data_IF_188369062978
#
_entry.id   IF_188369062978
#
_cell.length_a   1.000
_cell.length_b   1.000
_cell.length_c   1.000
_cell.angle_alpha   90.00
_cell.angle_beta   90.00
_cell.angle_gamma   90.00
#
_symmetry.space_group_name_H-M   'P 1'
#
loop_
_entity.id
_entity.type
_entity.pdbx_description
1 polymer ?
#
# COMPACT_ATOMS: atom_id res chain seq x y z
N UNK A 1 -52.33 -30.55 25.21
CA UNK A 1 -51.11 -30.85 25.74
C UNK A 1 -49.72 -30.58 25.25
N UNK A 2 -49.10 -29.47 25.45
CA UNK A 2 -47.69 -30.23 24.37
C UNK A 2 -46.81 -31.03 24.26
N UNK A 3 -46.41 -30.86 23.58
CA UNK A 3 -45.46 -32.07 22.84
C UNK A 3 -44.18 -31.57 23.52
N UNK A 4 -43.85 -32.47 24.54
CA UNK A 4 -41.95 -32.17 24.80
C UNK A 4 -41.34 -32.48 23.37
N UNK A 5 -40.58 -32.48 22.51
CA UNK A 5 -39.62 -31.89 21.55
C UNK A 5 -38.55 -33.19 23.02
N UNK A 6 -38.48 -34.07 22.78
CA UNK A 6 -37.09 -34.83 22.94
C UNK A 6 -36.35 -35.30 21.96
N UNK A 7 -34.96 -34.34 22.46
CA UNK A 7 -33.96 -34.29 21.40
C UNK A 7 -33.59 -35.69 21.46
N UNK A 8 -33.20 -36.73 20.53
CA UNK A 8 -32.28 -37.86 20.76
C UNK A 8 -31.02 -37.97 21.28
N UNK A 9 -30.85 -38.42 22.07
CA UNK A 9 -29.12 -38.47 22.62
C UNK A 9 -27.91 -38.31 21.47
N UNK A 10 -28.22 -38.93 20.73
CA UNK A 10 -26.95 -38.77 19.06
C UNK A 10 -26.72 -37.21 19.00
N UNK A 11 -27.94 -36.89 18.94
CA UNK A 11 -28.06 -35.66 18.72
C UNK A 11 -26.87 -34.35 19.64
N UNK A 12 -27.13 -34.49 20.71
CA UNK A 12 -26.43 -34.18 21.82
C UNK A 12 -24.94 -34.81 21.87
N UNK A 13 -24.82 -35.35 21.58
CA UNK A 13 -23.57 -36.45 21.52
C UNK A 13 -22.61 -35.44 20.18
N UNK A 14 -23.28 -34.85 19.56
CA UNK A 14 -22.78 -34.79 17.98
C UNK A 14 -22.20 -33.75 18.37
N UNK A 15 -23.41 -32.69 18.97
CA UNK A 15 -23.30 -31.38 19.05
C UNK A 15 -21.80 -31.28 20.21
N UNK A 16 -21.66 -32.15 20.99
CA UNK A 16 -20.16 -32.36 22.53
C UNK A 16 -19.34 -32.72 21.11
N UNK A 17 -19.19 -32.97 20.78
CA UNK A 17 -17.88 -33.72 19.82
C UNK A 17 -17.67 -32.29 19.08
N UNK A 18 -18.32 -31.71 18.25
CA UNK A 18 -18.11 -30.59 17.41
C UNK A 18 -17.64 -29.08 18.47
N UNK A 19 -18.31 -29.26 19.87
CA UNK A 19 -18.01 -28.36 20.86
C UNK A 19 -16.91 -28.38 21.19
N UNK A 20 -16.07 -29.69 21.72
CA UNK A 20 -14.69 -29.99 22.04
C UNK A 20 -13.37 -29.43 20.54
N UNK A 21 -13.68 -30.01 19.53
CA UNK A 21 -13.38 -30.20 18.60
C UNK A 21 -13.25 -28.35 18.14
N UNK A 22 -14.19 -27.70 18.28
CA UNK A 22 -13.82 -26.02 18.03
C UNK A 22 -13.11 -25.56 19.29
N UNK A 23 -13.50 -26.40 20.51
CA UNK A 23 -12.55 -25.49 21.49
C UNK A 23 -10.79 -26.00 21.53
N UNK A 24 -10.33 -26.71 21.18
CA UNK A 24 -9.25 -27.47 20.45
C UNK A 24 -8.68 -26.79 19.54
N UNK A 25 -9.51 -26.35 18.40
CA UNK A 25 -8.86 -25.91 17.17
C UNK A 25 -8.97 -24.25 16.73
N UNK A 26 -9.54 -23.90 17.36
CA UNK A 26 -10.18 -22.30 17.48
C UNK A 26 -8.53 -21.46 17.54
N UNK A 27 -7.91 -21.79 17.58
CA UNK A 27 -6.32 -20.97 18.23
C UNK A 27 -6.14 -21.00 16.35
N UNK A 28 -6.03 -22.23 15.65
CA UNK A 28 -5.66 -22.28 14.36
C UNK A 28 -5.77 -21.30 13.73
N UNK A 29 -6.93 -21.01 13.09
CA UNK A 29 -6.91 -19.95 12.11
C UNK A 29 -6.70 -18.53 12.15
N UNK A 30 -6.22 -18.35 13.64
CA UNK A 30 -6.33 -16.76 14.29
C UNK A 30 -4.73 -16.60 13.36
N UNK A 31 -3.46 -17.21 13.52
CA UNK A 31 -2.47 -17.18 12.60
C UNK A 31 -2.81 -16.65 11.47
N UNK A 32 -3.63 -17.14 10.78
CA UNK A 32 -3.62 -17.09 9.31
C UNK A 32 -4.51 -15.98 8.95
N UNK A 33 -5.18 -14.85 9.94
CA UNK A 33 -6.14 -13.81 9.68
C UNK A 33 -4.91 -12.74 10.34
N UNK A 34 -4.56 -12.95 11.21
CA UNK A 34 -3.90 -12.25 12.40
C UNK A 34 -2.29 -11.56 11.48
N UNK A 35 -1.74 -12.68 11.19
CA UNK A 35 -0.19 -12.26 10.61
C UNK A 35 -0.07 -11.95 9.23
N UNK A 36 -1.12 -11.90 8.63
CA UNK A 36 -1.32 -10.97 6.49
C UNK A 36 -2.27 -9.60 7.41
N UNK A 37 -2.64 -9.29 8.10
CA UNK A 37 -3.58 -8.13 8.83
C UNK A 37 -2.37 -7.26 9.52
N UNK A 38 -1.67 -7.81 10.17
CA UNK A 38 -0.30 -6.80 10.60
C UNK A 38 0.46 -6.83 9.84
N UNK A 39 0.74 -7.79 9.12
CA UNK A 39 2.07 -7.53 8.08
C UNK A 39 1.32 -6.10 6.89
N UNK A 40 0.13 -6.35 6.82
CA UNK A 40 -0.23 -5.14 5.70
C UNK A 40 -0.46 -3.78 6.85
N UNK A 41 -1.09 -3.71 8.25
CA UNK A 41 -0.75 -2.23 8.84
C UNK A 41 0.39 -1.90 9.03
N UNK A 42 1.31 -2.87 9.22
CA UNK A 42 3.30 -2.56 9.48
C UNK A 42 3.62 -1.94 8.19
N UNK A 43 3.29 -2.41 7.26
CA UNK A 43 3.72 -2.06 5.83
C UNK A 43 3.00 -0.67 5.75
N UNK A 44 1.53 -0.15 5.51
CA UNK A 44 0.91 0.84 5.62
C UNK A 44 1.59 1.68 6.11
N UNK A 45 2.12 1.64 8.08
CA UNK A 45 2.42 2.47 8.99
C UNK A 45 3.60 3.08 8.23
N UNK A 46 4.79 2.07 8.29
CA UNK A 46 6.42 2.69 7.87
C UNK A 46 6.23 3.42 6.31
N UNK A 47 5.33 3.24 5.67
CA UNK A 47 5.56 3.66 4.29
C UNK A 47 4.73 5.14 4.63
N UNK A 48 3.53 5.27 5.71
CA UNK A 48 3.03 6.96 5.79
C UNK A 48 4.39 7.55 6.63
N UNK A 49 4.97 6.89 7.34
CA UNK A 49 6.31 7.40 7.70
C UNK A 49 6.89 8.18 7.36
N UNK A 50 7.69 7.65 6.10
CA UNK A 50 8.41 7.41 5.08
C UNK A 50 7.75 8.82 4.26
N UNK A 51 6.97 8.89 3.72
CA UNK A 51 6.23 9.72 2.83
C UNK A 51 5.90 10.96 3.83
N UNK A 52 5.74 10.66 5.26
CA UNK A 52 6.24 12.28 5.91
C UNK A 52 7.14 12.66 6.63
N UNK A 53 8.34 12.18 5.90
CA UNK A 53 9.37 12.75 5.93
C UNK A 53 10.45 13.20 4.55
N UNK A 54 9.83 12.85 3.67
CA UNK A 54 9.86 13.40 2.32
C UNK A 54 9.88 14.94 2.31
N UNK A 55 10.71 15.62 1.99
CA UNK A 55 10.25 16.89 1.58
C UNK A 55 10.53 17.18 0.58
N UNK A 56 8.96 17.86 0.03
CA UNK A 56 8.43 18.63 -0.94
C UNK A 56 9.10 19.50 -1.64
N UNK A 57 9.96 19.90 -2.77
CA UNK A 57 9.97 21.64 -3.41
C UNK A 57 9.01 21.78 -4.43
N UNK A 58 8.48 23.12 -4.82
CA UNK A 58 8.08 23.59 -6.14
C UNK A 58 9.03 24.31 -6.85
N UNK A 59 9.52 23.22 -8.15
CA UNK A 59 10.29 24.23 -8.80
C UNK A 59 9.70 24.77 -10.27
N UNK A 60 9.93 25.41 -10.49
CA UNK A 60 9.74 26.55 -11.78
C UNK A 60 10.73 25.77 -12.65
N UNK A 61 10.57 25.39 -13.65
CA UNK A 61 11.39 25.02 -15.00
C UNK A 61 11.25 25.72 -16.17
N UNK A 62 12.44 26.47 -16.23
CA UNK A 62 12.24 27.74 -17.56
C UNK A 62 13.36 27.21 -18.38
N UNK A 63 12.50 27.03 -19.53
CA UNK A 63 13.34 26.61 -20.62
C UNK A 63 14.60 27.90 -20.96
N UNK A 64 15.88 27.60 -21.21
CA UNK A 64 16.67 29.21 -21.67
C UNK A 64 16.01 29.76 -22.83
N UNK A 65 17.00 31.29 -22.94
CA UNK A 65 16.24 31.76 -24.13
C UNK A 65 16.76 31.56 -25.60
N UNK A 66 17.83 30.77 -25.39
CA UNK A 66 18.87 30.72 -26.67
C UNK A 66 18.19 29.40 -27.48
N UNK A 67 17.50 29.06 -26.36
CA UNK A 67 16.84 27.58 -27.11
C UNK A 67 15.65 27.65 -27.63
N UNK A 68 15.08 27.08 -29.16
CA UNK A 68 14.15 27.25 -29.89
C UNK A 68 12.61 26.50 -29.02
N UNK A 69 11.81 27.32 -28.82
CA UNK A 69 10.56 26.98 -27.79
C UNK A 69 10.01 25.55 -29.06
N UNK A 70 10.72 24.52 -28.04
CA UNK A 70 9.31 23.26 -29.16
C UNK A 70 8.98 22.66 -27.75
N UNK A 71 7.58 22.02 -28.37
CA UNK A 71 7.64 20.19 -27.02
C UNK A 71 8.56 19.76 -26.93
N UNK A 72 9.25 19.30 -28.43
CA UNK A 72 10.63 18.21 -27.70
C UNK A 72 11.62 18.82 -26.90
N UNK A 73 11.77 20.10 -26.44
CA UNK A 73 12.96 20.29 -25.60
C UNK A 73 12.27 19.59 -24.42
N UNK A 74 10.90 19.84 -23.70
CA UNK A 74 9.86 19.13 -22.60
C UNK A 74 10.13 18.10 -22.96
N UNK A 75 9.58 17.38 -23.48
CA UNK A 75 9.82 15.65 -23.81
C UNK A 75 10.98 15.21 -23.59
N UNK A 76 12.31 15.74 -23.89
CA UNK A 76 13.45 15.82 -23.25
C UNK A 76 14.02 15.37 -22.05
N UNK A 77 13.80 16.47 -21.44
CA UNK A 77 13.37 16.81 -19.81
C UNK A 77 12.74 15.79 -19.29
N UNK A 78 11.66 15.67 -19.45
CA UNK A 78 10.46 14.42 -19.12
C UNK A 78 11.19 13.04 -18.81
N UNK A 79 11.86 13.17 -20.54
CA UNK A 79 12.83 12.13 -20.08
C UNK A 79 14.24 11.86 -19.28
N UNK A 80 14.81 12.72 -19.11
CA UNK A 80 15.81 13.33 -18.07
C UNK A 80 15.25 12.71 -16.75
N UNK A 81 14.37 12.86 -16.35
CA UNK A 81 13.05 12.95 -15.31
C UNK A 81 13.14 11.69 -15.25
N UNK A 82 12.92 10.53 -15.96
CA UNK A 82 12.45 9.11 -16.11
C UNK A 82 13.73 8.90 -15.30
N UNK A 83 15.11 9.07 -15.61
CA UNK A 83 16.45 8.59 -15.23
C UNK A 83 16.58 8.51 -14.10
N UNK A 84 15.38 9.54 -13.23
CA UNK A 84 15.46 9.25 -11.74
C UNK A 84 14.87 8.02 -10.99
N UNK A 85 13.99 7.42 -11.72
CA UNK A 85 13.89 6.17 -11.15
C UNK A 85 14.75 4.86 -11.03
N UNK A 86 14.68 4.72 -9.44
CA UNK A 86 15.96 4.09 -9.09
C UNK A 86 14.75 2.94 -8.48
N UNK A 87 15.48 1.17 -8.72
CA UNK A 87 15.32 0.09 -8.26
C UNK A 87 15.93 0.21 -6.90
N UNK A 88 14.70 -0.33 -6.04
CA UNK A 88 15.40 -0.37 -4.44
C UNK A 88 16.47 -1.91 -4.61
N UNK A 89 17.28 -1.53 -4.39
CA UNK A 89 18.33 -2.74 -4.46
C UNK A 89 18.53 -3.65 -3.17
N UNK A 90 17.84 -3.28 -2.09
CA UNK A 90 18.00 -4.04 -1.22
C UNK A 90 15.76 -4.42 -0.65
N UNK A 91 15.94 -5.12 -0.50
CA UNK A 91 14.26 -5.65 -0.05
C UNK A 91 14.23 -5.34 1.38
N UNK A 92 15.18 -5.93 2.40
CA UNK A 92 15.36 -4.94 3.51
C UNK A 92 15.05 -3.79 3.55
N UNK A 93 15.82 -2.51 2.78
CA UNK A 93 14.84 -1.25 2.89
C UNK A 93 13.18 -1.34 2.64
N UNK A 94 12.60 -1.85 1.83
CA UNK A 94 11.59 -1.47 1.67
C UNK A 94 10.29 -1.81 2.87
N UNK A 95 11.04 -3.26 3.80
CA UNK A 95 10.21 -3.63 4.53
C UNK A 95 10.64 -3.70 5.92
N UNK A 96 11.29 -2.89 6.14
CA UNK A 96 12.24 -2.13 7.41
C UNK A 96 12.36 -0.85 7.77
N UNK A 97 12.72 0.11 6.53
CA UNK A 97 12.05 1.68 6.38
C UNK A 97 11.23 2.05 6.09
N UNK A 98 10.33 1.02 5.33
CA UNK A 98 9.57 1.48 4.37
C UNK A 98 9.29 2.82 3.42
N UNK A 99 10.81 2.62 2.92
CA UNK A 99 11.12 3.04 1.57
C UNK A 99 10.03 2.81 0.49
N UNK A 100 9.42 3.68 -0.43
CA UNK A 100 8.86 3.59 -1.46
C UNK A 100 9.75 4.98 -2.65
N UNK A 101 9.21 4.61 -4.17
CA UNK A 101 9.79 5.38 -4.92
C UNK A 101 9.44 6.84 -4.80
N UNK A 102 10.42 7.70 -5.09
CA UNK A 102 10.01 9.24 -4.56
C UNK A 102 8.91 9.76 -5.91
N UNK A 103 8.44 10.16 -6.10
CA UNK A 103 7.75 10.49 -7.33
C UNK A 103 7.40 11.95 -7.47
N UNK A 104 7.10 12.85 -8.81
CA UNK A 104 7.04 13.56 -9.49
C UNK A 104 5.43 14.17 -9.29
N UNK A 105 5.05 15.58 -9.38
CA UNK A 105 4.23 16.54 -10.21
C UNK A 105 4.28 17.20 -10.85
N UNK A 106 3.72 16.96 -11.92
CA UNK A 106 4.36 18.18 -13.22
C UNK A 106 2.90 18.94 -13.64
N UNK A 107 2.90 19.93 -13.51
CA UNK A 107 1.91 20.96 -14.01
C UNK A 107 2.41 22.05 -14.89
N UNK A 108 1.35 22.04 -16.05
CA UNK A 108 2.00 23.19 -17.28
C UNK A 108 1.17 24.52 -16.61
N UNK A 109 1.51 25.36 -16.73
CA UNK A 109 1.16 26.95 -16.56
C UNK A 109 1.53 27.82 -17.44
N UNK A 110 0.64 28.33 -17.87
CA UNK A 110 1.06 29.44 -19.04
C UNK A 110 0.66 31.12 -18.45
N UNK A 111 1.77 31.71 -18.09
CA UNK A 111 1.77 33.15 -17.72
C UNK A 111 1.34 34.09 -18.25
N UNK A 112 0.55 35.12 -18.25
CA UNK A 112 0.10 35.99 -19.28
C UNK A 112 -0.07 35.74 -20.35
N UNK A 113 -0.89 34.82 -20.78
CA UNK A 113 -1.08 34.21 -21.91
C UNK A 113 0.02 34.00 -22.98
N UNK A 114 1.35 33.61 -22.37
CA UNK A 114 2.35 33.10 -23.01
C UNK A 114 2.25 31.35 -22.32
N UNK A 115 2.07 30.93 -23.11
CA UNK A 115 2.65 29.09 -22.91
C UNK A 115 3.90 29.46 -23.25
#
# INVERSE_FOLDING_TARGET
MPQFIVIPSFVVEIFRAFWLVLKYIWWVPIPFIIIPAFAKAWLYFIRKRWVGQMKWVMLEIIPPRDIERSPKNMEQAITGLWGAFGTFSIKAEEYLSGMIQEWYSLELVGINGKL
#
